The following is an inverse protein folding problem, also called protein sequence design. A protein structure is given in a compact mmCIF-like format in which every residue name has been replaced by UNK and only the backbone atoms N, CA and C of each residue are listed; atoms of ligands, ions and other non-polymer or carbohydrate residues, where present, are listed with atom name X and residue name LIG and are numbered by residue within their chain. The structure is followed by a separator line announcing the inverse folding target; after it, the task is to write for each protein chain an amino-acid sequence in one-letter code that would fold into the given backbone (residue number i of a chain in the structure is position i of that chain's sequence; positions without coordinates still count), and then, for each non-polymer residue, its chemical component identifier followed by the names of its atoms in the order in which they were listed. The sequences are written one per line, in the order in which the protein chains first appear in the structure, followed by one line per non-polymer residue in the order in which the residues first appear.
data_IF_015597900948
#
_entry.id   IF_015597900948
#
_cell.length_a   1.000
_cell.length_b   1.000
_cell.length_c   1.000
_cell.angle_alpha   90.00
_cell.angle_beta   90.00
_cell.angle_gamma   90.00
#
_symmetry.space_group_name_H-M   'P 1'
#
loop_
_entity.id
_entity.type
_entity.pdbx_description
1 polymer ?
#
# COMPACT_ATOMS: atom_id res chain seq x y z
N UNK A 1 18.55 8.22 12.99
CA UNK A 1 17.52 8.10 12.14
C UNK A 1 16.44 9.48 11.50
N UNK A 2 16.02 10.32 12.41
CA UNK A 2 15.38 11.04 12.43
C UNK A 2 15.45 12.26 10.77
N UNK A 3 17.44 11.71 10.31
CA UNK A 3 17.31 12.10 9.15
C UNK A 3 16.72 12.26 8.12
N UNK A 4 15.97 10.72 7.91
CA UNK A 4 15.14 10.15 6.79
C UNK A 4 13.85 10.43 7.35
N UNK A 5 13.65 11.14 8.23
CA UNK A 5 11.85 11.15 8.93
C UNK A 5 11.24 12.32 7.97
N UNK A 6 10.29 11.97 7.20
CA UNK A 6 8.96 13.04 6.59
C UNK A 6 8.64 13.87 7.68
N UNK A 7 8.77 15.49 7.83
CA UNK A 7 8.09 16.25 8.67
C UNK A 7 7.04 15.96 8.33
N UNK A 8 5.97 15.96 9.55
CA UNK A 8 4.43 15.88 9.54
C UNK A 8 3.67 17.16 9.47
N UNK A 9 4.28 18.48 9.85
CA UNK A 9 3.68 19.53 8.64
C UNK A 9 3.68 20.20 6.84
N UNK A 10 4.54 19.19 6.63
CA UNK A 10 4.61 18.77 4.99
C UNK A 10 3.91 17.73 4.58
N UNK A 11 3.28 16.50 5.41
CA UNK A 11 2.30 15.77 4.94
C UNK A 11 1.11 16.21 4.39
N UNK A 12 0.31 15.40 3.21
CA UNK A 12 -0.73 15.79 2.69
C UNK A 12 -1.84 15.45 3.99
N UNK A 13 -2.99 16.68 4.45
CA UNK A 13 -4.03 16.40 5.41
C UNK A 13 -4.48 14.82 5.13
N UNK A 14 -4.52 13.96 4.34
CA UNK A 14 -4.92 12.73 4.23
C UNK A 14 -3.97 11.62 3.70
N UNK A 15 -3.67 10.68 4.26
CA UNK A 15 -3.01 9.97 3.41
C UNK A 15 -4.46 8.25 3.55
N UNK A 16 -4.17 7.26 2.46
CA UNK A 16 -4.77 6.12 2.11
C UNK A 16 -4.13 5.18 2.23
N UNK A 17 -4.89 4.17 3.00
CA UNK A 17 -4.54 3.02 3.21
C UNK A 17 -5.20 1.85 2.42
N UNK A 18 -5.11 0.75 1.57
CA UNK A 18 -5.92 -0.38 0.78
C UNK A 18 -5.21 -1.05 2.20
N UNK A 19 -6.59 -1.82 3.24
CA UNK A 19 -6.51 -2.94 3.75
C UNK A 19 -7.19 -3.83 3.46
N UNK A 20 -6.26 -5.19 3.19
CA UNK A 20 -6.69 -6.28 2.36
C UNK A 20 -6.27 -7.70 2.78
N UNK A 21 -6.61 -8.82 2.66
CA UNK A 21 -6.50 -10.04 3.55
C UNK A 21 -4.60 -10.62 2.84
N UNK A 22 -4.05 -10.80 3.99
CA UNK A 22 -2.81 -11.06 3.64
C UNK A 22 -1.93 -9.75 3.76
N UNK A 23 -2.14 -8.62 4.03
CA UNK A 23 -1.59 -7.30 3.74
C UNK A 23 -0.68 -7.14 4.21
N UNK A 24 0.15 -7.74 5.27
CA UNK A 24 1.02 -7.45 6.54
C UNK A 24 0.46 -6.72 7.70
N UNK A 25 -0.43 -6.32 7.77
CA UNK A 25 -0.76 -5.11 8.65
C UNK A 25 -2.32 -5.50 9.55
N UNK A 26 -2.08 -5.72 10.59
CA UNK A 26 -3.74 -6.18 11.58
C UNK A 26 -4.69 -4.51 11.57
N UNK A 27 -5.28 -4.77 11.46
CA UNK A 27 -6.14 -3.74 11.98
C UNK A 27 -7.34 -4.13 13.13
N UNK A 28 -6.66 -3.63 14.04
CA UNK A 28 -7.52 -3.69 15.36
C UNK A 28 -8.61 -2.18 16.11
N UNK A 29 -9.12 -2.57 16.27
CA UNK A 29 -10.34 -1.02 16.52
C UNK A 29 -9.89 -0.33 17.69
N UNK A 30 -9.48 -0.58 18.59
CA UNK A 30 -8.63 0.02 19.75
C UNK A 30 -7.06 0.44 19.73
N UNK A 31 -6.83 -0.07 18.95
CA UNK A 31 -5.31 0.47 18.38
C UNK A 31 -4.76 0.66 17.29
N UNK A 32 -5.76 0.67 16.29
CA UNK A 32 -5.56 1.29 14.79
C UNK A 32 -4.95 -0.06 13.94
N UNK A 33 -4.07 0.10 13.09
CA UNK A 33 -3.19 -0.29 12.15
C UNK A 33 -1.88 -0.92 12.56
N UNK A 34 -1.78 -2.26 13.08
CA UNK A 34 -0.16 -2.24 13.68
C UNK A 34 -0.08 -3.39 12.37
N UNK A 35 1.60 -2.83 11.98
CA UNK A 35 2.34 -3.48 11.16
C UNK A 35 2.70 -5.69 11.96
N UNK A 36 3.19 -6.09 11.18
CA UNK A 36 3.57 -7.45 11.31
C UNK A 36 5.11 -7.36 12.23
N UNK A 37 6.27 -6.90 11.93
CA UNK A 37 7.04 -6.52 12.79
C UNK A 37 7.07 -4.89 13.58
N UNK A 38 6.09 -5.10 14.94
CA UNK A 38 6.43 -3.79 15.38
C UNK A 38 8.01 -3.67 16.52
N UNK A 39 8.64 -4.94 16.20
CA UNK A 39 10.09 -4.53 17.22
C UNK A 39 11.21 -4.39 16.80
N UNK A 40 11.44 -4.29 15.54
CA UNK A 40 12.51 -4.08 14.07
C UNK A 40 12.39 -2.66 14.04
N UNK A 41 13.61 -2.01 14.77
CA UNK A 41 14.06 -0.67 14.48
C UNK A 41 15.23 -0.67 13.49
N UNK A 42 15.82 0.45 12.95
CA UNK A 42 17.23 0.41 12.30
C UNK A 42 17.46 1.70 12.84
N UNK A 43 19.39 1.33 13.20
CA UNK A 43 20.16 2.38 13.55
C UNK A 43 20.97 2.86 12.35
N UNK A 44 21.33 2.30 11.56
CA UNK A 44 21.57 3.29 10.09
C UNK A 44 20.84 3.06 8.82
N UNK A 45 21.28 3.71 7.76
CA UNK A 45 20.80 4.25 6.29
C UNK A 45 20.61 2.63 5.64
N UNK A 46 21.94 2.18 5.68
CA UNK A 46 21.83 0.35 5.00
C UNK A 46 21.15 -0.60 5.42
N UNK A 47 20.57 -0.94 6.73
CA UNK A 47 19.70 -2.00 6.79
C UNK A 47 18.70 -1.29 6.54
N UNK A 48 17.71 -0.14 6.61
CA UNK A 48 16.93 1.14 6.70
C UNK A 48 16.68 0.82 4.60
N UNK A 49 17.35 1.55 4.06
CA UNK A 49 17.32 0.93 2.52
C UNK A 49 17.41 -0.33 1.78
N UNK A 50 17.46 -1.36 2.58
CA UNK A 50 17.82 -3.04 2.41
C UNK A 50 16.28 -3.22 2.69
N UNK A 51 15.59 -2.98 3.85
CA UNK A 51 14.53 -3.12 4.46
C UNK A 51 13.53 -2.34 3.48
N UNK A 52 13.73 -1.31 2.70
CA UNK A 52 12.82 -0.44 1.98
C UNK A 52 12.92 -1.31 0.79
N UNK A 53 13.97 -1.84 0.24
CA UNK A 53 14.14 -2.48 -1.04
C UNK A 53 13.14 -3.45 -1.05
N UNK A 54 13.38 -4.53 0.27
CA UNK A 54 12.51 -5.98 0.80
C UNK A 54 11.41 -5.66 1.08
N UNK A 55 10.65 -4.34 1.25
CA UNK A 55 9.07 -3.98 1.28
C UNK A 55 8.25 -3.65 -0.13
N UNK A 56 9.79 -3.71 -0.92
CA UNK A 56 9.01 -3.19 -2.56
C UNK A 56 9.52 -5.00 -2.96
N UNK A 57 9.96 -5.95 -2.68
CA UNK A 57 10.26 -7.01 -3.45
C UNK A 57 9.58 -8.13 -3.11
N UNK A 58 8.56 -8.65 -3.89
CA UNK A 58 7.73 -9.44 -4.32
C UNK A 58 7.98 -11.22 -3.42
N UNK A 59 9.56 -11.60 -3.52
CA UNK A 59 9.53 -12.68 -2.69
C UNK A 59 10.01 -12.39 -1.69
N UNK A 60 10.31 -11.34 -1.00
CA UNK A 60 11.01 -11.45 0.34
C UNK A 60 9.92 -11.21 1.44
N UNK A 61 10.06 -13.05 2.38
CA UNK A 61 9.57 -13.33 3.38
C UNK A 61 9.34 -12.62 4.12
N UNK A 62 10.17 -11.55 4.66
CA UNK A 62 10.31 -10.92 6.05
C UNK A 62 9.09 -10.27 6.01
N UNK A 63 8.71 -10.37 7.42
CA UNK A 63 7.72 -9.30 8.46
C UNK A 63 8.35 -7.94 8.49
N UNK A 64 7.38 -6.99 7.48
CA UNK A 64 7.95 -5.89 7.11
C UNK A 64 7.37 -4.75 8.23
N UNK A 65 8.41 -3.88 9.06
CA UNK A 65 8.06 -3.20 9.95
C UNK A 65 6.73 -1.82 9.52
N UNK A 66 6.78 -1.71 7.94
CA UNK A 66 6.18 -0.94 7.23
C UNK A 66 4.93 -1.41 7.05
N UNK A 67 4.21 0.25 6.93
CA UNK A 67 2.35 -0.03 6.54
C UNK A 67 2.45 0.86 5.66
N UNK A 68 2.07 0.74 4.03
CA UNK A 68 2.11 1.78 3.27
C UNK A 68 0.49 2.81 2.92
N UNK A 69 1.15 3.37 2.15
CA UNK A 69 0.27 4.68 2.40
C UNK A 69 0.41 5.10 1.32
N UNK A 70 -0.53 5.88 0.09
CA UNK A 70 -0.72 6.91 -0.12
C UNK A 70 -1.48 7.70 -0.32
N UNK A 71 -0.79 9.35 -1.22
CA UNK A 71 -0.83 10.63 -0.59
C UNK A 71 -2.50 11.00 -1.64
N UNK A 72 -2.70 9.86 -2.79
CA UNK A 72 -3.64 10.32 -3.49
C UNK A 72 -4.57 9.06 -3.88
N UNK A 73 -6.05 9.68 -3.93
CA UNK A 73 -6.81 8.79 -3.13
C UNK A 73 -7.41 7.74 -4.52
N UNK A 74 -7.57 9.04 -5.30
CA UNK A 74 -7.97 7.82 -6.84
C UNK A 74 -6.88 7.08 -7.16
N UNK A 75 -5.58 7.12 -6.77
CA UNK A 75 -4.31 6.28 -6.87
C UNK A 75 -5.16 4.83 -5.59
N UNK A 76 -4.59 4.87 -4.77
CA UNK A 76 -5.08 4.03 -3.60
C UNK A 76 -6.21 3.08 -4.53
N UNK A 77 -7.36 3.75 -4.70
CA UNK A 77 -8.69 2.99 -5.42
C UNK A 77 -7.80 2.01 -6.39
N UNK A 78 -7.63 3.02 -7.66
CA UNK A 78 -7.50 2.24 -8.89
C UNK A 78 -6.11 0.88 -8.66
N UNK A 79 -5.05 0.94 -7.61
CA UNK A 79 -4.38 0.03 -6.58
C UNK A 79 -5.25 -1.08 -6.54
N UNK A 80 -6.48 -0.62 -5.22
CA UNK A 80 -7.06 -1.81 -5.42
C UNK A 80 -8.08 -2.49 -6.13
N UNK A 81 -8.75 -1.49 -6.93
CA UNK A 81 -9.50 -2.39 -7.89
C UNK A 81 -8.61 -3.38 -8.95
N UNK A 82 -6.96 -3.42 -8.73
CA UNK A 82 -6.25 -4.08 -9.76
C UNK A 82 -6.23 -5.38 -8.89
N UNK A 83 -6.59 -5.88 -7.76
CA UNK A 83 -6.20 -6.60 -6.45
C UNK A 83 -5.29 -7.81 -7.16
N UNK A 84 -4.15 -7.19 -6.97
CA UNK A 84 -2.61 -7.28 -7.29
C UNK A 84 -2.28 -8.73 -6.19
N UNK A 85 -3.10 -8.72 -5.01
CA UNK A 85 -3.20 -9.81 -4.18
C UNK A 85 -3.84 -11.29 -4.00
N UNK A 86 -4.83 -10.81 -5.47
CA UNK A 86 -5.78 -11.73 -5.96
C UNK A 86 -5.06 -12.96 -6.47
N UNK A 87 -3.88 -13.14 -7.04
CA UNK A 87 -2.71 -13.87 -7.23
C UNK A 87 -2.47 -15.36 -6.66
N UNK A 88 -2.97 -15.65 -5.63
CA UNK A 88 -2.97 -16.81 -4.43
C UNK A 88 -4.29 -17.73 -4.81
N UNK A 89 -3.82 -18.67 -4.88
CA UNK A 89 -4.50 -19.71 -5.17
C UNK A 89 -5.55 -20.61 -4.81
N UNK A 90 -6.21 -19.67 -3.63
CA UNK A 90 -7.21 -20.02 -2.64
C UNK A 90 -8.06 -18.93 -2.80
N UNK A 91 -9.06 -19.61 -3.67
CA UNK A 91 -10.57 -18.96 -3.82
C UNK A 91 -11.07 -17.73 -3.13
N UNK A 92 -10.47 -16.97 -2.39
CA UNK A 92 -11.49 -15.90 -1.61
C UNK A 92 -11.65 -15.06 -2.98
N UNK A 93 -12.88 -14.43 -3.17
CA UNK A 93 -13.67 -13.87 -4.35
C UNK A 93 -13.17 -12.13 -3.75
N UNK A 94 -12.99 -11.93 -4.94
CA UNK A 94 -12.86 -10.36 -5.62
C UNK A 94 -13.23 -9.15 -4.69
N UNK A 95 -13.70 -8.62 -3.22
CA UNK A 95 -14.51 -8.26 -2.52
C UNK A 95 -13.74 -7.50 -1.20
N UNK A 96 -13.06 -8.55 -0.93
CA UNK A 96 -12.48 -8.42 1.03
C UNK A 96 -11.33 -7.79 0.99
N UNK A 97 -11.62 -6.15 1.00
CA UNK A 97 -10.58 -5.16 0.99
C UNK A 97 -11.19 -4.06 1.50
N UNK A 98 -10.50 -3.16 2.38
CA UNK A 98 -11.36 -1.94 2.89
C UNK A 98 -10.32 -0.71 2.90
N UNK A 99 -10.58 0.45 2.13
CA UNK A 99 -10.05 1.78 1.71
C UNK A 99 -10.25 2.68 3.35
N UNK A 100 -8.74 2.95 3.75
CA UNK A 100 -8.87 3.57 5.27
C UNK A 100 -8.31 5.15 4.70
N UNK A 101 -9.30 6.02 5.38
CA UNK A 101 -8.40 7.47 5.43
C UNK A 101 -8.22 7.94 6.66
N UNK A 102 -6.60 8.45 6.52
CA UNK A 102 -6.02 8.38 8.08
C UNK A 102 -5.65 9.58 7.42
N UNK A 103 -5.91 10.55 9.10
CA UNK A 103 -5.67 11.81 8.91
C UNK A 103 -3.94 12.19 9.64
N UNK A 104 -3.53 12.68 9.17
CA UNK A 104 -2.00 12.87 8.99
C UNK A 104 -1.83 14.20 10.67
N UNK A 105 -2.90 14.77 11.00
CA UNK A 105 -2.50 14.91 12.28
C UNK A 105 -2.73 14.88 13.21
N UNK A 106 -3.70 13.11 13.29
CA UNK A 106 -3.36 12.60 14.36
C UNK A 106 -2.47 11.67 14.79
N UNK A 107 -1.63 11.64 13.44
CA UNK A 107 -0.80 10.67 13.54
C UNK A 107 0.38 10.69 14.61
N UNK A 108 0.39 12.03 15.56
CA UNK A 108 1.73 12.07 16.60
C UNK A 108 2.95 12.08 16.50
N UNK A 109 3.68 11.24 17.16
CA UNK A 109 5.01 10.82 16.98
C UNK A 109 5.17 9.42 15.90
N UNK A 110 4.56 9.30 15.08
CA UNK A 110 4.64 8.07 13.81
C UNK A 110 5.64 8.60 12.91
N UNK A 111 6.47 7.59 12.42
CA UNK A 111 7.47 7.49 11.93
C UNK A 111 7.13 7.52 10.69
N UNK A 112 6.92 8.15 9.77
CA UNK A 112 6.70 8.20 8.09
C UNK A 112 8.18 8.79 7.54
N UNK A 113 8.38 8.01 6.61
CA UNK A 113 8.86 8.20 5.42
C UNK A 113 8.21 8.12 3.93
N UNK A 114 8.47 9.21 3.13
CA UNK A 114 8.11 9.45 1.93
C UNK A 114 9.04 8.83 0.83
N UNK A 115 8.57 7.95 0.23
CA UNK A 115 9.47 6.38 -0.52
C UNK A 115 10.29 7.56 -1.38
N UNK A 116 9.96 7.91 -2.50
CA UNK A 116 10.43 9.40 -3.59
C UNK A 116 11.79 9.76 -2.47
N UNK A 117 11.65 10.30 -1.62
CA UNK A 117 12.76 10.70 -0.97
C UNK A 117 13.95 9.73 -0.23
N UNK A 118 13.24 8.41 0.35
CA UNK A 118 13.91 7.21 0.56
C UNK A 118 15.27 7.26 -0.55
N UNK A 119 14.33 6.51 -1.58
CA UNK A 119 14.67 6.30 -2.82
C UNK A 119 16.21 6.95 -3.47
N UNK A 120 15.40 8.53 -3.61
CA UNK A 120 16.53 9.62 -3.79
C UNK A 120 17.58 9.57 -2.99
N UNK A 121 17.43 9.51 -1.36
CA UNK A 121 18.48 10.07 -0.53
C UNK A 121 19.49 8.64 -0.47
N UNK A 122 19.14 7.36 -0.78
CA UNK A 122 19.66 6.46 -0.16
C UNK A 122 20.33 5.67 -1.54
N UNK A 123 19.93 6.13 -2.96
CA UNK A 123 20.14 5.81 -3.82
C UNK A 123 19.83 4.23 -4.01
N UNK A 124 18.46 3.73 -3.70
CA UNK A 124 18.00 2.57 -3.67
C UNK A 124 17.56 2.24 -5.06
N UNK A 125 17.90 1.22 -5.21
CA UNK A 125 17.17 0.25 -6.88
C UNK A 125 16.16 -0.25 -6.27
N UNK A 126 14.68 0.23 -6.77
CA UNK A 126 13.50 -0.20 -6.31
C UNK A 126 13.26 -0.73 -7.47
N UNK A 127 12.32 -2.08 -7.89
CA UNK A 127 12.25 -2.71 -8.75
C UNK A 127 11.20 -2.18 -9.99
N UNK A 128 11.99 -1.90 -11.46
CA UNK A 128 11.17 -1.01 -12.18
C UNK A 128 9.74 -0.89 -12.09
N UNK A 129 8.74 -2.26 -11.56
CA UNK A 129 7.51 -2.26 -11.68
C UNK A 129 6.59 -1.38 -10.39
N UNK A 130 7.76 -1.46 -9.45
CA UNK A 130 7.52 -0.34 -8.29
C UNK A 130 7.58 1.29 -8.76
N UNK A 131 8.39 1.13 -9.41
CA UNK A 131 8.80 2.56 -9.47
C UNK A 131 7.81 3.74 -10.21
N UNK A 132 6.37 3.53 -11.00
CA UNK A 132 5.36 4.22 -10.90
C UNK A 132 4.67 4.66 -9.78
N UNK A 133 4.84 4.28 -8.90
CA UNK A 133 3.91 4.09 -7.20
C UNK A 133 4.57 4.89 -6.24
N UNK A 134 6.08 5.21 -6.56
CA UNK A 134 7.21 5.91 -5.46
C UNK A 134 6.80 7.21 -5.53
N UNK A 135 6.46 8.24 -6.42
CA UNK A 135 6.14 9.45 -6.18
C UNK A 135 5.15 9.74 -5.28
N UNK A 136 3.76 9.02 -5.04
CA UNK A 136 2.98 9.26 -4.41
C UNK A 136 3.05 8.41 -2.82
N UNK A 137 4.00 7.35 -2.75
CA UNK A 137 3.54 6.35 -1.49
C UNK A 137 4.38 7.16 -0.10
N UNK A 138 3.91 6.57 0.75
CA UNK A 138 4.53 6.44 1.94
C UNK A 138 4.89 5.45 2.84
N UNK A 139 5.90 5.39 3.69
CA UNK A 139 5.69 4.18 4.81
C UNK A 139 5.53 4.83 5.91
N UNK A 140 4.08 3.78 7.03
CA UNK A 140 4.94 4.67 8.36
C UNK A 140 5.32 2.67 9.06
N UNK A 141 6.13 3.38 10.00
CA UNK A 141 6.89 2.06 10.63
C UNK A 141 5.55 2.08 11.94
N UNK A 142 5.53 0.72 12.10
CA UNK A 142 4.89 -0.01 12.97
C UNK A 142 3.53 0.15 13.25
N UNK A 143 3.14 1.33 13.67
CA UNK A 143 2.04 2.09 13.93
C UNK A 143 1.15 2.74 13.29
N UNK A 144 -0.21 2.95 12.88
CA UNK A 144 -1.09 3.92 12.64
C UNK A 144 -2.08 3.98 13.80
N UNK A 145 -2.21 5.01 15.13
CA UNK A 145 -3.25 5.09 16.01
C UNK A 145 -4.43 4.98 15.47
N UNK A 146 -5.39 4.23 15.90
CA UNK A 146 -7.44 4.14 15.96
C UNK A 146 -7.35 5.53 15.60
N UNK A 147 -7.32 6.80 16.13
CA UNK A 147 -7.75 7.91 16.14
C UNK A 147 -7.65 9.03 14.66
N UNK A 148 -6.38 8.08 14.66
CA UNK A 148 -6.16 8.29 13.38
C UNK A 148 -6.79 7.98 11.70
N UNK A 149 -7.59 6.91 12.10
CA UNK A 149 -8.41 6.26 11.00
C UNK A 149 -9.66 7.15 11.15
N UNK A 150 -9.90 7.86 10.08
CA UNK A 150 -11.17 8.76 9.94
C UNK A 150 -12.58 8.20 9.18
N UNK A 151 -12.09 7.34 8.46
CA UNK A 151 -13.02 6.69 7.65
C UNK A 151 -12.75 5.40 6.73
N UNK A 152 -13.35 4.52 7.15
CA UNK A 152 -13.20 3.03 6.67
C UNK A 152 -14.30 3.00 5.01
N UNK A 153 -13.94 2.83 4.22
CA UNK A 153 -14.84 2.12 2.93
C UNK A 153 -14.46 0.42 2.48
N UNK A 154 -15.91 -0.37 2.48
CA UNK A 154 -15.72 -1.55 1.87
C UNK A 154 -15.18 -0.94 0.43
N UNK A 155 -14.71 -2.18 -0.46
CA UNK A 155 -14.39 -2.05 -1.90
C UNK A 155 -16.09 -2.10 -2.53
N UNK A 156 -17.45 -1.89 -2.12
CA UNK A 156 -18.04 -1.88 -2.30
C UNK A 156 -18.95 -0.61 -2.44
N UNK A 157 -18.63 0.11 -1.31
CA UNK A 157 -18.74 1.29 -1.28
C UNK A 157 -17.67 2.30 -2.15
N UNK A 158 -16.70 2.08 -1.97
CA UNK A 158 -15.27 2.68 -3.13
C UNK A 158 -16.00 2.24 -4.66
N UNK A 159 -16.92 1.43 -5.12
CA UNK A 159 -16.99 1.00 -6.64
C UNK A 159 -18.11 2.11 -6.81
N UNK A 160 -19.20 2.55 -5.50
CA UNK A 160 -20.58 2.86 -5.97
C UNK A 160 -20.10 4.22 -5.82
N UNK A 161 -19.17 5.13 -5.50
CA UNK A 161 -18.83 6.18 -5.55
C UNK A 161 -17.80 6.51 -6.46
N UNK A 162 -17.14 5.74 -7.02
CA UNK A 162 -16.28 5.70 -8.61
C UNK A 162 -17.71 5.97 -9.49
N UNK A 163 -18.62 5.18 -9.56
CA UNK A 163 -19.51 4.94 -10.53
C UNK A 163 -20.46 6.34 -10.49
N UNK A 164 -20.87 6.31 -9.31
CA UNK A 164 -21.42 8.31 -9.31
C UNK A 164 -20.54 9.16 -9.54
N UNK A 165 -18.95 9.51 -9.13
CA UNK A 165 -18.33 10.34 -9.85
C UNK A 165 -17.98 10.53 -11.42
N UNK A 166 -17.68 9.15 -11.40
CA UNK A 166 -17.72 8.97 -13.41
C UNK A 166 -19.21 9.41 -13.77
N UNK A 167 -20.27 9.41 -13.29
CA UNK A 167 -20.95 9.40 -14.15
C UNK A 167 -21.41 11.40 -13.93
N UNK A 168 -21.03 12.20 -12.79
CA UNK A 168 -21.20 13.64 -12.25
C UNK A 168 -20.25 14.35 -13.56
N UNK A 169 -19.12 13.82 -13.91
CA UNK A 169 -18.18 14.19 -14.63
C UNK A 169 -18.55 14.47 -16.02
N UNK A 170 -19.90 13.77 -16.60
CA UNK A 170 -20.03 13.99 -17.67
C UNK A 170 -19.48 12.87 -18.31
N UNK A 171 -20.51 11.64 -18.65
CA UNK A 171 -19.56 10.79 -19.97
C UNK A 171 -20.37 10.67 -20.93
N UNK A 172 -20.18 10.66 -22.01
CA UNK A 172 -20.72 10.34 -23.37
C UNK A 172 -20.61 8.84 -23.60
N UNK A 173 -21.58 8.27 -23.88
CA UNK A 173 -21.92 6.96 -23.65
C UNK A 173 -21.82 5.93 -25.59
N UNK A 174 -20.40 6.09 -25.54
CA UNK A 174 -20.15 4.98 -27.06
C UNK A 174 -19.71 3.47 -26.47
N UNK A 175 -20.95 2.55 -26.25
CA UNK A 175 -20.59 1.18 -26.57
C UNK A 175 -19.87 0.91 -27.35
N UNK A 176 -18.51 0.26 -26.96
CA UNK A 176 -18.24 -1.09 -27.75
C UNK A 176 -16.93 -1.76 -27.04
N UNK A 177 -17.17 -2.73 -26.57
CA UNK A 177 -16.38 -3.87 -26.69
C UNK A 177 -14.89 -3.83 -27.47
N UNK A 178 -13.93 -3.27 -27.09
CA UNK A 178 -12.79 -3.50 -27.83
C UNK A 178 -11.81 -3.20 -27.62
N UNK A 179 -10.74 -4.59 -27.09
CA UNK A 179 -9.39 -5.14 -27.12
C UNK A 179 -8.66 -3.84 -26.98
N UNK A 180 -7.77 -3.38 -25.56
CA UNK A 180 -6.47 -3.11 -25.45
C UNK A 180 -5.92 -4.27 -24.67
N UNK A 181 -6.46 -5.83 -24.92
CA UNK A 181 -6.53 -6.49 -23.60
C UNK A 181 -5.05 -7.14 -23.54
N UNK A 182 -3.97 -6.75 -24.03
CA UNK A 182 -2.47 -7.87 -24.40
C UNK A 182 -1.30 -6.54 -24.27
N UNK A 183 -1.46 -5.55 -23.75
CA UNK A 183 0.22 -4.78 -23.85
C UNK A 183 0.92 -4.35 -22.46
N UNK A 184 -0.35 -4.39 -21.42
CA UNK A 184 0.41 -4.35 -20.11
C UNK A 184 0.08 -5.48 -19.62
N UNK A 185 1.39 -6.24 -20.00
CA UNK A 185 2.03 -7.81 -19.32
C UNK A 185 2.24 -7.34 -17.62
N UNK A 186 1.87 -7.49 -16.69
CA UNK A 186 2.16 -7.96 -15.06
C UNK A 186 2.85 -6.92 -14.30
N UNK A 187 2.35 -6.68 -13.91
CA UNK A 187 2.76 -5.82 -12.81
C UNK A 187 1.90 -5.33 -11.62
N UNK A 188 2.49 -7.23 -10.50
CA UNK A 188 2.05 -7.31 -9.22
C UNK A 188 2.62 -6.48 -7.99
N UNK A 189 1.83 -6.21 -7.03
CA UNK A 189 2.23 -4.92 -6.19
C UNK A 189 2.13 -5.65 -4.82
N UNK A 190 2.76 -5.89 -3.88
CA UNK A 190 3.53 -5.61 -2.95
C UNK A 190 3.61 -5.89 -1.12
N UNK A 191 2.37 -6.87 -0.91
CA UNK A 191 2.21 -7.62 0.72
C UNK A 191 2.33 -9.11 0.70
N UNK A 192 1.80 -9.54 -0.41
CA UNK A 192 1.39 -10.93 0.07
C UNK A 192 2.68 -12.35 -0.04
N UNK A 193 2.82 -12.60 0.37
CA UNK A 193 3.50 -14.18 0.21
C UNK A 193 2.37 -15.30 1.28
N UNK A 194 2.11 -16.43 0.15
CA UNK A 194 1.92 -17.77 0.46
C UNK A 194 3.04 -18.83 0.16
N UNK A 195 3.75 -19.53 0.47
CA UNK A 195 4.28 -20.51 0.28
C UNK A 195 4.09 -21.53 -1.00
N UNK A 196 5.01 -21.87 -1.23
CA UNK A 196 4.98 -23.47 -1.93
C UNK A 196 6.58 -23.57 -1.58
N UNK A 197 6.71 -24.33 -0.83
CA UNK A 197 7.76 -24.96 -0.50
C UNK A 197 6.99 -26.98 -0.54
N UNK A 198 7.83 -27.72 -0.71
CA UNK A 198 7.45 -29.30 -0.75
C UNK A 198 6.86 -29.90 -1.89
N UNK A 199 7.46 -29.97 -3.15
CA UNK A 199 7.04 -31.40 -3.81
C UNK A 199 8.33 -31.04 -4.96
N UNK A 200 9.49 -32.09 -4.87
CA UNK A 200 10.80 -31.46 -5.93
C UNK A 200 11.65 -31.82 -5.62
N UNK A 201 11.99 -32.64 -4.31
CA UNK A 201 13.53 -32.57 -4.18
C UNK A 201 13.93 -34.08 -3.28
N UNK A 202 13.39 -35.18 -3.72
CA UNK A 202 13.97 -36.37 -3.97
C UNK A 202 13.83 -36.86 -5.51
#
# INVERSE_FOLDING_TARGET
MDACRFPIHLLPKELYRVQYPGSGTTLFSNEGLVAADTAKVYDDEIHLGQAVVKQFTWSSREFSPFISLFSDREHAENWAMKEPWHRTPRGVRGDDWTLLVIDTQLLGDAWLYKVSQLVSALRLQIPDKAAQHIGGSFLCMHKIPAAAIIEERDSKEVKEDRHVRKNLRGYSPDYLYGSDSEREMLQENYNTIFEKNIEDGW
#
